data_IF_333526317562
#
_entry.id   IF_333526317562
#
_cell.length_a   1.000
_cell.length_b   1.000
_cell.length_c   1.000
_cell.angle_alpha   90.00
_cell.angle_beta   90.00
_cell.angle_gamma   90.00
#
_symmetry.space_group_name_H-M   'P 1'
#
loop_
_entity.id
_entity.type
_entity.pdbx_description
1 polymer ?
#
# COMPACT_ATOMS: atom_id res chain seq x y z
N UNK A 1 23.85 36.42 3.75
CA UNK A 1 23.16 35.35 2.87
C UNK A 1 23.12 34.10 3.37
N UNK A 2 21.85 33.77 3.48
CA UNK A 2 20.99 32.33 4.41
C UNK A 2 21.33 31.30 3.88
N UNK A 3 21.73 30.37 3.87
CA UNK A 3 22.05 29.28 2.94
C UNK A 3 20.48 28.84 3.09
N UNK A 4 19.83 28.98 2.00
CA UNK A 4 18.27 28.00 2.44
C UNK A 4 18.82 26.11 2.62
N UNK A 5 18.89 26.01 3.70
CA UNK A 5 18.98 24.32 4.22
C UNK A 5 17.55 23.52 3.63
N UNK A 6 18.13 23.02 2.50
CA UNK A 6 17.04 22.35 1.50
C UNK A 6 16.78 21.41 2.62
N UNK A 7 15.53 21.00 3.30
CA UNK A 7 14.90 19.98 3.83
C UNK A 7 14.99 18.51 3.41
N UNK A 8 15.80 17.80 3.72
CA UNK A 8 15.86 16.67 3.47
C UNK A 8 14.29 15.78 3.17
N UNK A 9 14.37 15.38 1.74
CA UNK A 9 12.88 14.34 2.06
C UNK A 9 13.27 13.16 3.09
N UNK A 10 11.70 12.75 3.27
CA UNK A 10 11.70 12.13 4.26
C UNK A 10 10.55 11.33 4.21
N UNK A 11 10.57 9.62 4.11
CA UNK A 11 9.38 8.56 3.32
C UNK A 11 8.15 9.14 4.08
N UNK A 12 7.88 9.55 5.70
CA UNK A 12 7.17 9.60 6.08
C UNK A 12 6.15 11.13 5.58
N UNK A 13 6.78 11.63 4.76
CA UNK A 13 6.23 12.84 4.72
C UNK A 13 5.58 13.06 2.66
N UNK A 14 5.69 11.41 2.57
CA UNK A 14 5.78 11.25 1.37
C UNK A 14 4.29 10.98 0.61
N UNK A 15 3.10 11.57 -0.18
CA UNK A 15 1.54 10.77 -0.05
C UNK A 15 1.30 11.35 -1.58
N UNK A 16 0.66 10.99 -2.66
CA UNK A 16 -0.01 11.40 -3.63
C UNK A 16 -1.50 11.02 -3.07
N UNK A 17 -2.37 12.52 -3.01
CA UNK A 17 -3.89 12.26 -2.85
C UNK A 17 -4.71 11.53 -3.89
N UNK A 18 -5.52 10.52 -3.62
CA UNK A 18 -6.31 10.51 -4.51
C UNK A 18 -6.98 11.59 -5.62
N UNK A 19 -7.19 12.90 -5.07
CA UNK A 19 -7.58 13.69 -6.04
C UNK A 19 -6.23 13.95 -7.43
N UNK A 20 -5.17 13.09 -7.42
CA UNK A 20 -4.09 13.66 -8.34
C UNK A 20 -4.80 12.79 -9.58
N UNK A 21 -5.14 13.34 -10.54
CA UNK A 21 -5.72 12.57 -11.49
C UNK A 21 -4.57 12.77 -12.79
N UNK A 22 -3.75 13.74 -12.81
CA UNK A 22 -3.29 13.49 -14.44
C UNK A 22 -1.57 12.97 -13.99
N UNK A 23 -0.84 12.59 -13.01
CA UNK A 23 0.18 12.49 -12.85
C UNK A 23 0.34 10.51 -13.37
N UNK A 24 1.24 10.73 -13.93
CA UNK A 24 1.52 9.34 -14.64
C UNK A 24 2.24 8.28 -13.48
N UNK A 25 2.13 7.13 -13.40
CA UNK A 25 2.12 6.30 -12.51
C UNK A 25 4.24 6.29 -12.67
N UNK A 26 5.02 6.53 -13.59
CA UNK A 26 5.92 6.55 -13.77
C UNK A 26 6.97 8.25 -12.89
N UNK A 27 6.03 8.82 -12.81
CA UNK A 27 6.03 10.45 -11.81
C UNK A 27 5.64 10.03 -11.04
N UNK A 28 4.96 9.55 -10.66
CA UNK A 28 4.43 9.58 -9.18
C UNK A 28 5.95 8.21 -8.61
N UNK A 29 6.21 7.15 -8.89
CA UNK A 29 6.87 6.20 -8.72
C UNK A 29 8.18 7.34 -8.03
N UNK A 30 8.86 8.27 -8.98
CA UNK A 30 10.12 8.99 -9.70
C UNK A 30 9.89 9.56 -8.54
N UNK A 31 8.53 10.35 -8.16
CA UNK A 31 8.50 11.19 -6.36
C UNK A 31 8.88 10.46 -5.65
N UNK A 32 8.02 9.40 -5.23
CA UNK A 32 8.30 8.43 -4.37
C UNK A 32 9.94 8.06 -3.72
N UNK A 33 10.34 7.61 -4.91
CA UNK A 33 11.35 7.27 -4.58
C UNK A 33 12.63 8.03 -4.64
N UNK A 34 12.06 9.62 -4.99
CA UNK A 34 12.98 10.89 -4.47
C UNK A 34 12.88 11.19 -2.95
N UNK A 35 12.00 10.75 -1.70
CA UNK A 35 11.88 10.80 -0.51
C UNK A 35 12.98 9.81 0.14
N UNK A 36 14.00 9.04 -0.21
CA UNK A 36 14.64 7.81 0.25
C UNK A 36 14.18 7.07 0.44
N UNK A 37 15.11 6.13 0.96
CA UNK A 37 14.83 4.74 1.54
C UNK A 37 14.22 4.49 3.02
N UNK A 38 13.05 4.81 2.89
CA UNK A 38 12.24 4.99 3.72
C UNK A 38 12.06 3.27 3.76
N UNK A 39 12.10 2.23 2.62
CA UNK A 39 12.43 0.78 2.24
C UNK A 39 12.83 0.20 2.78
N UNK A 40 13.52 0.28 4.24
CA UNK A 40 14.57 -0.27 4.65
C UNK A 40 13.77 -1.54 5.74
N UNK A 41 12.15 -1.57 5.55
CA UNK A 41 11.69 -2.38 6.53
C UNK A 41 10.41 -3.05 5.22
N UNK A 42 10.33 -2.42 4.51
CA UNK A 42 9.78 -3.07 3.19
C UNK A 42 9.89 -3.93 2.46
N UNK A 43 11.25 -4.10 2.04
CA UNK A 43 12.36 -4.94 1.34
C UNK A 43 12.00 -6.25 1.95
N UNK A 44 11.19 -6.48 3.60
CA UNK A 44 10.93 -7.86 3.78
C UNK A 44 10.07 -8.32 3.69
N UNK A 45 8.59 -7.66 3.41
CA UNK A 45 7.20 -8.42 3.70
C UNK A 45 7.28 -8.46 2.18
N UNK A 46 7.84 -7.56 1.10
CA UNK A 46 7.93 -8.36 -0.12
C UNK A 46 8.79 -9.81 -0.36
N UNK A 47 9.80 -9.64 -0.11
CA UNK A 47 11.16 -11.11 0.24
C UNK A 47 9.62 -11.93 0.94
N UNK A 48 8.83 -11.94 1.44
CA UNK A 48 7.99 -12.53 2.06
C UNK A 48 6.90 -13.25 1.18
N UNK A 49 6.39 -12.65 0.46
CA UNK A 49 5.19 -12.77 -0.78
C UNK A 49 6.33 -13.42 -2.29
N UNK A 50 7.51 -12.99 -2.36
CA UNK A 50 8.69 -13.52 -3.18
C UNK A 50 8.95 -15.00 -3.29
N UNK A 51 9.55 -15.49 -1.61
CA UNK A 51 9.97 -16.61 -1.54
C UNK A 51 9.38 -17.91 -1.35
N UNK A 52 9.81 -18.90 -2.61
CA UNK A 52 9.23 -19.84 -2.97
C UNK A 52 8.77 -20.65 -1.41
N UNK A 53 10.25 -20.66 -0.64
CA UNK A 53 10.07 -21.60 1.11
C UNK A 53 9.22 -20.59 2.09
N UNK A 54 8.80 -19.41 1.61
CA UNK A 54 7.64 -18.99 2.34
C UNK A 54 6.55 -19.50 2.85
N UNK A 55 5.82 -19.72 4.40
CA UNK A 55 4.41 -20.49 4.20
C UNK A 55 3.28 -19.89 3.55
N UNK A 56 3.41 -18.72 2.88
CA UNK A 56 2.50 -17.89 2.39
C UNK A 56 3.00 -17.99 0.58
N UNK A 57 4.06 -18.39 0.00
CA UNK A 57 4.48 -18.87 -0.88
C UNK A 57 3.68 -18.32 -2.28
N UNK A 58 3.33 -17.14 -2.72
CA UNK A 58 2.07 -16.89 -3.65
C UNK A 58 2.58 -17.26 -5.10
N UNK A 59 1.54 -17.75 -5.81
CA UNK A 59 1.32 -18.11 -7.20
C UNK A 59 0.70 -16.38 -7.23
N UNK A 60 1.36 -15.11 -6.80
CA UNK A 60 1.12 -14.16 -6.54
C UNK A 60 1.77 -13.12 -5.68
N UNK A 61 3.06 -13.21 -5.99
CA UNK A 61 3.79 -12.25 -5.14
C UNK A 61 4.12 -10.96 -6.62
N UNK A 62 3.99 -9.69 -5.74
CA UNK A 62 4.12 -8.44 -6.37
C UNK A 62 5.26 -8.48 -6.43
N UNK A 63 6.31 -8.34 -6.83
CA UNK A 63 7.70 -7.51 -6.67
C UNK A 63 7.57 -6.13 -6.13
N UNK A 64 8.83 -5.81 -5.43
CA UNK A 64 8.75 -4.45 -4.77
C UNK A 64 8.29 -3.20 -5.53
N UNK A 65 9.16 -3.53 -6.60
CA UNK A 65 8.68 -2.05 -7.49
C UNK A 65 7.32 -1.80 -8.22
N UNK A 66 6.56 -3.29 -7.97
CA UNK A 66 5.04 -3.09 -8.26
C UNK A 66 4.12 -2.47 -7.39
N UNK A 67 4.53 -3.74 -5.97
CA UNK A 67 3.85 -2.70 -4.73
C UNK A 67 3.79 -1.31 -4.89
N UNK A 68 4.97 -0.44 -4.51
CA UNK A 68 5.18 0.58 -4.98
C UNK A 68 4.55 1.74 -6.13
N UNK A 69 4.10 1.13 -6.82
CA UNK A 69 3.03 1.43 -7.76
C UNK A 69 1.40 1.99 -6.99
N UNK A 70 1.24 0.43 -6.60
CA UNK A 70 -0.15 0.67 -5.94
C UNK A 70 -0.38 1.45 -4.73
N UNK A 71 0.72 1.85 -3.83
CA UNK A 71 0.36 3.14 -2.99
C UNK A 71 -0.19 4.55 -4.06
N UNK A 72 0.23 4.73 -4.68
CA UNK A 72 0.22 6.15 -5.71
C UNK A 72 -1.20 5.89 -6.71
N UNK A 73 -1.65 4.31 -6.50
CA UNK A 73 -2.93 4.42 -7.35
C UNK A 73 -3.72 4.27 -6.37
N UNK A 74 -3.79 3.78 -5.19
CA UNK A 74 -4.77 3.86 -4.04
C UNK A 74 -4.65 5.29 -2.98
N UNK A 75 -3.64 6.08 -3.72
CA UNK A 75 -3.17 7.43 -2.64
C UNK A 75 -3.18 7.17 -1.48
N UNK A 76 -2.03 6.12 -1.44
CA UNK A 76 -1.62 5.99 0.54
C UNK A 76 -0.08 6.73 0.18
N UNK A 77 0.45 7.00 1.14
CA UNK A 77 1.56 7.37 1.87
C UNK A 77 2.64 6.19 2.03
N UNK A 78 3.82 6.29 2.56
CA UNK A 78 4.78 5.48 3.00
C UNK A 78 4.77 4.94 4.84
N UNK A 79 4.01 5.14 5.46
CA UNK A 79 3.85 4.95 6.80
C UNK A 79 2.84 3.75 7.15
N UNK A 80 3.05 3.20 8.08
CA UNK A 80 2.68 2.01 8.51
C UNK A 80 1.22 1.06 8.42
N UNK A 81 0.21 2.39 8.43
CA UNK A 81 -1.12 1.70 8.33
C UNK A 81 -1.20 2.24 6.86
N UNK A 82 -0.58 2.94 5.88
CA UNK A 82 -0.55 2.99 5.19
C UNK A 82 -0.38 1.26 3.99
N UNK A 83 1.17 1.03 4.69
CA UNK A 83 1.75 -0.34 4.04
C UNK A 83 0.50 -1.18 4.42
N UNK A 84 0.03 -1.24 5.50
CA UNK A 84 -1.06 -2.07 6.08
C UNK A 84 -2.42 -2.55 5.30
N UNK A 85 -2.44 -1.35 4.71
CA UNK A 85 -3.74 -0.89 3.69
C UNK A 85 -3.43 -1.81 2.24
N UNK A 86 -2.57 -1.02 2.37
CA UNK A 86 -1.59 -1.17 0.41
C UNK A 86 -1.67 -3.35 0.48
N UNK A 87 -0.95 -3.82 1.37
CA UNK A 87 -0.97 -5.27 1.50
C UNK A 87 -2.60 -5.67 1.81
N UNK A 88 -2.75 -5.05 2.52
CA UNK A 88 -4.17 -5.88 2.66
C UNK A 88 -5.04 -5.61 1.60
N UNK A 89 -5.22 -4.81 0.71
CA UNK A 89 -5.82 -4.06 -0.69
C UNK A 89 -5.71 -5.52 -1.73
N UNK A 90 -4.46 -5.65 -1.37
CA UNK A 90 -3.52 -6.37 -2.84
C UNK A 90 -4.05 -7.49 -2.42
N UNK A 91 -3.63 -8.21 -1.16
CA UNK A 91 -4.03 -9.62 -0.64
C UNK A 91 -5.47 -9.72 -1.10
N UNK A 92 -6.64 -8.63 -1.16
CA UNK A 92 -8.09 -8.75 -1.07
C UNK A 92 -8.41 -8.92 -2.57
N UNK A 93 -7.80 -8.12 -3.14
CA UNK A 93 -8.12 -7.77 -4.75
C UNK A 93 -7.79 -9.39 -4.76
N UNK A 94 -7.07 -10.50 -4.70
CA UNK A 94 -6.70 -11.97 -5.29
C UNK A 94 -7.70 -13.02 -4.65
N UNK A 95 -8.85 -12.13 -3.84
CA UNK A 95 -9.73 -13.30 -3.03
C UNK A 95 -9.41 -14.86 -3.00
N UNK A 96 -8.52 -15.04 -1.94
CA UNK A 96 -7.90 -15.89 -1.67
C UNK A 96 -7.64 -15.56 0.05
N UNK A 97 -8.74 -15.94 0.44
CA UNK A 97 -9.01 -15.99 1.93
C UNK A 97 -8.29 -17.00 2.87
N UNK A 98 -7.94 -17.85 2.25
CA UNK A 98 -7.12 -18.90 3.46
C UNK A 98 -5.47 -18.09 3.57
N UNK A 99 -5.15 -17.63 2.13
CA UNK A 99 -3.71 -16.89 2.40
C UNK A 99 -4.12 -15.54 3.27
N UNK A 100 -5.25 -14.99 3.32
CA UNK A 100 -5.38 -13.71 4.27
C UNK A 100 -5.32 -14.51 5.81
N UNK A 101 -5.73 -15.43 5.79
CA UNK A 101 -5.88 -15.90 7.17
C UNK A 101 -4.45 -16.47 7.71
N UNK A 102 -3.78 -17.00 7.21
CA UNK A 102 -2.41 -17.54 7.28
C UNK A 102 -1.47 -15.90 7.07
N UNK A 103 -1.47 -15.27 6.65
CA UNK A 103 -0.22 -13.69 6.81
C UNK A 103 -0.97 -13.04 7.93
N UNK A 104 -2.29 -13.36 8.40
CA UNK A 104 -2.88 -12.45 9.42
C UNK A 104 -2.04 -13.02 11.04
N UNK A 105 -2.32 -14.41 10.94
CA UNK A 105 -1.83 -15.34 11.60
C UNK A 105 -0.58 -15.11 11.98
N UNK A 106 0.28 -15.27 10.69
CA UNK A 106 1.95 -14.90 10.84
C UNK A 106 2.59 -13.38 11.59
N UNK A 107 1.31 -12.54 11.10
CA UNK A 107 1.15 -10.62 11.41
C UNK A 107 1.27 -10.83 13.58
N UNK A 108 0.56 -11.92 13.52
CA UNK A 108 -0.12 -11.40 15.07
C UNK A 108 0.98 -12.26 15.87
N UNK A 109 1.56 -13.73 15.33
CA UNK A 109 1.61 -14.83 16.46
C UNK A 109 3.21 -14.53 17.06
N UNK A 110 3.56 -13.45 16.65
CA UNK A 110 5.06 -12.53 16.77
C UNK A 110 6.07 -13.84 17.31
N UNK A 111 5.77 -15.00 17.27
CA UNK A 111 6.61 -16.05 17.42
C UNK A 111 7.31 -16.66 16.32
N UNK A 112 7.07 -16.67 15.17
CA UNK A 112 7.42 -17.12 13.87
C UNK A 112 8.25 -16.22 13.27
N UNK A 113 7.87 -14.90 13.43
CA UNK A 113 9.48 -13.82 13.11
C UNK A 113 9.53 -12.70 13.85
N UNK A 114 10.27 -13.05 14.63
CA UNK A 114 10.44 -11.82 15.38
C UNK A 114 10.87 -10.58 14.87
N UNK A 115 9.71 -9.11 15.75
CA UNK A 115 10.36 -8.25 15.76
C UNK A 115 10.69 -7.02 14.25
N UNK A 116 10.16 -7.54 13.63
CA UNK A 116 9.90 -6.48 12.23
C UNK A 116 8.69 -6.28 11.85
N UNK A 117 7.37 -6.70 12.01
CA UNK A 117 6.35 -5.88 12.11
C UNK A 117 6.00 -5.06 13.59
N UNK A 118 6.38 -3.76 13.85
CA UNK A 118 6.11 -3.47 14.20
C UNK A 118 4.51 -2.80 14.35
N UNK A 119 3.68 -3.79 13.85
CA UNK A 119 2.01 -3.69 13.86
C UNK A 119 1.87 -3.46 15.01
N UNK A 120 1.07 -2.67 14.93
CA UNK A 120 0.05 -2.45 16.20
C UNK A 120 -1.21 -3.06 15.90
N UNK A 121 -1.92 -3.16 16.80
CA UNK A 121 -3.43 -3.93 16.50
C UNK A 121 -4.56 -2.90 15.72
N UNK A 122 -3.94 -1.27 16.06
CA UNK A 122 -4.19 -0.02 14.85
C UNK A 122 -4.00 -0.41 13.81
N UNK A 123 -3.02 -1.07 13.31
CA UNK A 123 -2.58 -1.54 12.03
C UNK A 123 -2.78 -2.82 11.32
N UNK A 124 -3.48 -3.66 12.43
CA UNK A 124 -4.01 -4.80 11.86
C UNK A 124 -5.40 -4.43 11.20
N UNK A 125 -6.09 -3.71 12.11
CA UNK A 125 -7.36 -3.15 11.77
C UNK A 125 -7.43 -3.07 10.17
N UNK A 126 -6.29 -1.78 10.16
CA UNK A 126 -6.41 -0.83 8.77
C UNK A 126 -5.83 -1.95 7.51
N UNK A 127 -5.44 -3.23 8.29
CA UNK A 127 -4.87 -4.03 7.06
C UNK A 127 -6.58 -4.49 5.97
N UNK A 128 -7.15 -4.86 7.93
CA UNK A 128 -8.13 -5.74 7.33
C UNK A 128 -9.07 -4.50 6.75
N UNK A 129 -9.21 -3.71 7.28
CA UNK A 129 -9.74 -2.68 6.18
C UNK A 129 -9.76 -2.49 4.80
N UNK A 130 -8.53 -2.98 4.58
CA UNK A 130 -7.42 -3.26 3.62
C UNK A 130 -7.98 -4.52 2.16
N UNK A 131 -8.31 -5.42 3.03
CA UNK A 131 -8.47 -6.71 2.65
C UNK A 131 -9.72 -6.41 1.76
N UNK A 132 -10.77 -6.20 3.37
CA UNK A 132 -12.28 -5.45 2.54
C UNK A 132 -12.40 -4.75 1.14
N UNK A 133 -11.67 -3.59 1.13
CA UNK A 133 -11.52 -2.88 -0.23
C UNK A 133 -11.15 -3.24 -1.05
N UNK A 134 -9.97 -4.23 -1.33
CA UNK A 134 -9.84 -5.06 -1.90
C UNK A 134 -10.35 -5.96 -2.89
N UNK A 135 -11.34 -6.49 -1.86
CA UNK A 135 -12.17 -7.68 -2.12
C UNK A 135 -13.54 -6.95 -2.92
N UNK A 136 -13.51 -5.90 -2.25
CA UNK A 136 -15.05 -5.17 -3.48
C UNK A 136 -14.58 -4.21 -4.07
N UNK A 137 -13.88 -3.63 -3.84
CA UNK A 137 -13.45 -2.62 -5.23
C UNK A 137 -12.42 -2.82 -5.80
N UNK A 138 -11.87 -3.67 -6.77
CA UNK A 138 -11.35 -4.29 -7.27
C UNK A 138 -11.70 -5.42 -8.22
N UNK A 139 -11.95 -5.11 -9.91
CA UNK A 139 -12.09 -6.90 -10.12
C UNK A 139 -10.80 -7.05 -10.68
N UNK A 140 -9.81 -6.93 -10.41
CA UNK A 140 -8.68 -7.69 -10.98
C UNK A 140 -7.58 -7.87 -10.03
N UNK A 141 -6.83 -9.13 -9.60
CA UNK A 141 -5.81 -9.26 -8.55
C UNK A 141 -4.92 -8.58 -8.86
N UNK A 142 -4.36 -7.23 -7.78
CA UNK A 142 -3.55 -6.49 -8.52
C UNK A 142 -1.70 -7.20 -8.27
N UNK A 143 -1.73 -8.37 -7.99
CA UNK A 143 -0.34 -9.06 -8.78
C UNK A 143 -0.49 -9.48 -10.25
N UNK A 144 -1.77 -9.64 -10.61
CA UNK A 144 -1.32 -9.71 -12.38
C UNK A 144 -1.58 -8.77 -12.67
N UNK A 145 -1.76 -7.29 -12.49
CA UNK A 145 -1.60 -6.26 -13.57
C UNK A 145 -0.38 -6.08 -14.35
N UNK A 146 -0.29 -5.71 -15.45
CA UNK A 146 0.86 -5.69 -16.60
C UNK A 146 1.35 -4.06 -16.32
N UNK A 147 1.89 -3.81 -14.86
CA UNK A 147 2.26 -2.07 -14.33
C UNK A 147 2.98 -1.53 -15.50
N UNK A 148 4.27 -1.95 -16.11
CA UNK A 148 4.55 -1.56 -17.26
C UNK A 148 4.19 -0.84 -18.30
N UNK A 149 3.07 -1.58 -18.55
CA UNK A 149 2.08 -1.17 -19.86
C UNK A 149 1.35 0.60 -19.25
N UNK A 150 1.58 0.75 -17.94
CA UNK A 150 0.70 1.49 -17.13
C UNK A 150 1.92 2.74 -16.87
N UNK A 151 2.74 2.78 -16.96
CA UNK A 151 3.76 3.77 -16.46
C UNK A 151 3.37 4.99 -17.42
N UNK A 152 3.34 5.48 -18.27
CA UNK A 152 2.92 6.39 -18.98
C UNK A 152 1.83 6.77 -19.23
N UNK A 153 0.50 6.00 -17.97
CA UNK A 153 -0.93 6.61 -18.47
C UNK A 153 -1.05 7.35 -17.12
N UNK A 154 -1.53 8.49 -16.58
CA UNK A 154 -2.14 9.05 -16.04
C UNK A 154 -3.15 8.30 -14.72
N UNK A 155 -2.85 8.16 -13.52
CA UNK A 155 -3.62 7.70 -12.19
C UNK A 155 -4.66 7.55 -12.27
N UNK A 156 -5.34 8.63 -12.53
CA UNK A 156 -7.22 8.79 -13.02
C UNK A 156 -7.23 7.49 -14.23
N UNK A 157 -6.81 7.32 -15.60
CA UNK A 157 -7.06 6.14 -16.10
C UNK A 157 -6.68 4.96 -15.89
N UNK A 158 -5.66 4.74 -14.96
CA UNK A 158 -5.00 3.55 -14.12
C UNK A 158 -6.14 2.94 -13.52
N UNK A 159 -6.80 3.84 -12.50
CA UNK A 159 -7.94 3.86 -11.44
C UNK A 159 -9.11 3.27 -12.03
N UNK A 160 -9.25 3.56 -13.20
CA UNK A 160 -10.86 3.48 -14.27
C UNK A 160 -10.16 2.20 -15.08
N UNK A 161 -9.50 1.89 -15.58
CA UNK A 161 -9.12 0.81 -16.15
C UNK A 161 -8.92 -0.60 -15.10
N UNK A 162 -8.75 -0.40 -13.88
CA UNK A 162 -8.41 -1.61 -12.29
C UNK A 162 -9.81 -1.37 -11.95
N UNK A 163 -11.18 -0.65 -12.64
CA UNK A 163 -12.81 -0.10 -12.05
C UNK A 163 -12.47 -0.07 -10.49
N UNK A 164 -11.02 0.79 -9.86
CA UNK A 164 -11.30 0.68 -8.64
C UNK A 164 -12.64 2.11 -8.26
N UNK A 165 -13.25 1.70 -7.57
CA UNK A 165 -14.57 2.74 -7.35
C UNK A 165 -14.02 3.79 -6.06
N UNK A 166 -13.63 4.98 -6.86
CA UNK A 166 -12.67 5.99 -5.87
C UNK A 166 -14.20 6.60 -4.58
N UNK A 167 -15.53 6.73 -4.91
CA UNK A 167 -16.20 6.95 -4.22
C UNK A 167 -16.74 6.06 -3.15
N UNK A 168 -16.26 4.97 -3.28
CA UNK A 168 -16.21 3.47 -2.11
C UNK A 168 -14.89 3.70 -1.57
N UNK A 169 -13.74 4.01 -2.30
CA UNK A 169 -12.48 3.92 -1.12
C UNK A 169 -12.67 5.47 -0.72
N UNK A 170 -12.48 6.27 -0.85
CA UNK A 170 -13.07 7.33 -0.01
C UNK A 170 -14.03 7.29 1.25
N UNK A 171 -15.24 5.95 1.27
CA UNK A 171 -15.43 5.81 2.46
C UNK A 171 -14.45 5.16 3.42
N UNK A 172 -14.39 4.20 2.80
CA UNK A 172 -12.79 3.15 3.57
C UNK A 172 -11.96 4.48 4.41
N UNK A 173 -11.27 5.16 3.63
CA UNK A 173 -10.20 6.67 4.40
C UNK A 173 -11.19 7.15 5.09
N UNK A 174 -12.42 7.39 5.18
CA UNK A 174 -13.68 8.29 5.96
C UNK A 174 -13.70 7.65 7.15
N UNK A 175 -13.82 6.36 7.10
CA UNK A 175 -13.82 5.11 8.46
C UNK A 175 -12.52 4.99 9.58
N UNK A 176 -11.33 4.50 8.33
CA UNK A 176 -10.05 4.94 8.83
C UNK A 176 -9.94 6.42 9.77
N UNK A 177 -9.80 7.53 8.94
CA UNK A 177 -9.72 8.80 9.83
C UNK A 177 -10.80 8.95 10.92
N UNK A 178 -11.78 8.33 11.23
CA UNK A 178 -12.81 8.34 12.72
C UNK A 178 -12.24 7.00 13.49
N UNK A 179 -11.87 6.24 12.92
CA UNK A 179 -10.99 5.12 13.75
C UNK A 179 -9.88 5.73 14.87
N UNK A 180 -8.74 6.46 13.71
CA UNK A 180 -7.58 6.86 14.57
C UNK A 180 -7.49 8.46 14.18
N UNK A 181 -7.92 8.78 15.11
CA UNK A 181 -8.50 10.54 15.17
C UNK A 181 -6.33 11.54 15.19
N UNK A 182 -5.99 10.80 15.55
CA UNK A 182 -4.26 11.40 16.40
C UNK A 182 -3.58 10.20 15.62
N UNK A 183 -3.89 9.88 14.36
CA UNK A 183 -2.76 9.31 13.73
C UNK A 183 -2.74 10.03 12.16
N UNK A 184 -1.54 10.81 11.78
CA UNK A 184 -1.15 11.66 10.72
C UNK A 184 -1.50 10.78 9.68
N UNK A 185 -0.89 9.57 9.05
CA UNK A 185 -1.31 8.80 8.06
C UNK A 185 -2.63 8.63 7.67
N UNK A 186 -3.62 8.30 8.61
CA UNK A 186 -5.41 8.20 8.61
C UNK A 186 -5.86 9.40 8.53
N UNK A 187 -5.17 10.54 8.91
CA UNK A 187 -6.09 12.03 8.36
C UNK A 187 -5.79 12.52 7.03
N UNK A 188 -4.61 12.04 6.48
CA UNK A 188 -4.42 13.03 5.21
C UNK A 188 -4.88 12.38 3.90
N UNK A 189 -5.56 10.93 4.30
CA UNK A 189 -5.86 9.92 3.03
C UNK A 189 -7.58 10.41 2.83
N UNK A 190 -7.87 11.63 2.93
CA UNK A 190 -9.39 12.49 2.89
C UNK A 190 -9.31 13.55 2.46
#
# INVERSE_FOLDING_TARGET
MSLSVKKKKNFRDWHISLDVEDMTLRQAYDDQMSYGDGQADIPFIVRLFEHPSSPIAFDGAIGLKEHDYIHSILGRGMMNKDEAFVIGFTMGSSRDLNKFEKFLFTVISDHVYPKYYNWTEDDVDVFELGVIAGERLCSVPMYKVNYEMLLDKPLKEIRHMLSIDLEALRSFYMLEKKLFPDCCESQRNV
#
